data_IF_670612764737
#
_entry.id   IF_670612764737
#
_cell.length_a   1.000
_cell.length_b   1.000
_cell.length_c   1.000
_cell.angle_alpha   90.00
_cell.angle_beta   90.00
_cell.angle_gamma   90.00
#
_symmetry.space_group_name_H-M   'P 1'
#
loop_
_entity.id
_entity.type
_entity.pdbx_description
1 polymer ?
#
# COMPACT_ATOMS: atom_id res chain seq x y z
N UNK A 1 -19.13 -12.70 2.44
CA UNK A 1 -18.55 -11.66 2.19
C UNK A 1 -19.07 -10.72 0.92
N UNK A 2 -19.60 -9.33 0.92
CA UNK A 2 -19.45 -8.75 -0.25
C UNK A 2 -18.84 -9.31 -1.24
N UNK A 3 -19.14 -8.06 -2.20
CA UNK A 3 -18.41 -8.50 -3.90
C UNK A 3 -16.97 -7.35 -3.51
N UNK A 4 -17.35 -6.19 -2.91
CA UNK A 4 -16.72 -4.99 -2.21
C UNK A 4 -15.65 -5.81 -1.50
N UNK A 5 -15.57 -6.67 0.23
CA UNK A 5 -14.93 -7.26 0.33
C UNK A 5 -14.08 -8.04 -0.35
N UNK A 6 -14.25 -8.70 -1.18
CA UNK A 6 -13.33 -9.27 -1.96
C UNK A 6 -12.52 -8.84 -2.87
N UNK A 7 -12.90 -7.11 -3.64
CA UNK A 7 -11.83 -6.57 -4.23
C UNK A 7 -10.86 -5.88 -3.41
N UNK A 8 -11.67 -5.66 -2.31
CA UNK A 8 -10.48 -4.83 -1.22
C UNK A 8 -9.80 -5.44 -0.80
N UNK A 9 -10.19 -7.24 -0.40
CA UNK A 9 -8.83 -7.78 0.17
C UNK A 9 -7.98 -8.35 -0.80
N UNK A 10 -8.67 -8.39 -2.01
CA UNK A 10 -7.56 -8.86 -3.17
C UNK A 10 -6.43 -7.46 -3.78
N UNK A 11 -7.19 -6.22 -3.95
CA UNK A 11 -6.25 -5.05 -3.81
C UNK A 11 -5.12 -4.57 -2.90
N UNK A 12 -5.86 -5.46 -1.70
CA UNK A 12 -4.68 -4.97 -0.35
C UNK A 12 -3.42 -6.20 -0.47
N UNK A 13 -3.97 -7.30 -1.34
CA UNK A 13 -2.95 -7.98 -1.15
C UNK A 13 -1.93 -8.46 -2.25
N UNK A 14 -2.43 -7.59 -3.48
CA UNK A 14 -1.47 -6.79 -4.26
C UNK A 14 -0.96 -5.42 -4.37
N UNK A 15 -0.94 -4.89 -3.47
CA UNK A 15 -0.28 -4.11 -2.55
C UNK A 15 1.14 -4.17 -2.55
N UNK A 16 0.77 -5.40 -1.39
CA UNK A 16 1.78 -5.90 -0.34
C UNK A 16 2.74 -6.44 -1.37
N UNK A 17 2.20 -7.64 -1.89
CA UNK A 17 2.72 -8.71 -2.59
C UNK A 17 3.77 -8.06 -3.93
N UNK A 18 3.26 -6.84 -4.64
CA UNK A 18 3.28 -6.55 -6.03
C UNK A 18 3.48 -5.10 -6.02
N UNK A 19 3.56 -4.34 -4.48
CA UNK A 19 3.67 -3.06 -5.02
C UNK A 19 5.19 -2.57 -5.03
N UNK A 20 5.22 -1.01 -4.92
CA UNK A 20 6.33 -0.55 -5.10
C UNK A 20 6.63 0.16 -3.66
N UNK A 21 7.46 0.13 -3.19
CA UNK A 21 8.50 0.35 -2.02
C UNK A 21 8.73 1.76 -1.69
N UNK A 22 8.95 2.68 -1.05
CA UNK A 22 9.18 4.01 -1.25
C UNK A 22 10.68 3.88 -0.48
N UNK A 23 11.11 2.89 0.37
CA UNK A 23 12.12 2.90 1.51
C UNK A 23 13.49 3.50 1.06
N UNK A 24 13.87 3.28 -0.17
CA UNK A 24 15.04 4.07 -0.75
C UNK A 24 14.72 6.20 -0.95
N UNK A 25 13.78 6.30 -0.16
CA UNK A 25 13.31 7.64 -0.36
C UNK A 25 13.58 8.37 0.94
N UNK A 26 13.73 9.59 0.83
CA UNK A 26 13.83 10.68 2.07
C UNK A 26 12.58 11.35 2.24
N UNK A 27 11.76 10.03 3.22
CA UNK A 27 10.44 10.46 3.24
C UNK A 27 10.42 11.25 4.02
N UNK A 28 9.33 12.58 4.39
CA UNK A 28 8.97 13.71 5.46
C UNK A 28 7.70 12.89 6.65
N UNK A 29 6.90 12.05 6.01
CA UNK A 29 6.01 11.61 7.36
C UNK A 29 7.14 10.27 7.57
N UNK A 30 7.10 10.33 9.54
CA UNK A 30 7.23 10.20 10.36
C UNK A 30 6.50 9.41 11.59
N UNK A 31 6.82 7.95 12.07
CA UNK A 31 6.25 7.87 13.33
C UNK A 31 6.50 8.55 14.67
N UNK A 32 5.67 8.18 15.60
CA UNK A 32 5.75 9.00 16.75
C UNK A 32 6.87 8.76 17.60
N UNK A 33 8.00 7.82 17.13
CA UNK A 33 9.08 7.35 17.55
C UNK A 33 10.30 7.83 16.28
N UNK A 34 9.86 9.05 15.55
CA UNK A 34 10.97 9.67 14.66
C UNK A 34 11.46 8.61 13.93
N UNK A 35 10.33 7.24 13.33
CA UNK A 35 11.16 6.45 12.32
C UNK A 35 10.68 6.87 11.25
N UNK A 36 11.28 7.05 9.92
CA UNK A 36 10.77 7.34 8.58
C UNK A 36 9.23 6.58 8.18
N UNK A 37 8.09 6.84 8.16
CA UNK A 37 6.86 5.80 8.00
C UNK A 37 7.27 5.76 6.12
N UNK A 38 7.83 4.60 5.98
CA UNK A 38 7.38 4.01 4.32
C UNK A 38 6.23 3.21 4.05
N UNK A 39 5.87 3.28 2.52
CA UNK A 39 4.62 2.76 2.19
C UNK A 39 4.88 2.01 1.09
N UNK A 40 4.26 0.58 0.78
CA UNK A 40 3.95 0.15 -0.33
C UNK A 40 2.76 0.63 -1.27
N UNK A 41 2.79 0.59 -2.22
CA UNK A 41 1.80 1.34 -3.55
C UNK A 41 2.30 0.73 -4.63
N UNK A 42 0.56 1.06 -5.55
CA UNK A 42 0.82 0.17 -6.53
C UNK A 42 -0.22 1.21 -7.47
N UNK A 43 0.11 1.76 -8.02
CA UNK A 43 -0.55 2.34 -9.35
C UNK A 43 -1.68 2.31 -10.13
N UNK A 44 -2.45 2.11 -10.19
CA UNK A 44 -3.96 1.87 -12.02
C UNK A 44 -4.64 0.70 -11.63
N UNK A 45 -5.01 -0.07 -10.18
CA UNK A 45 -5.63 -0.63 -9.91
C UNK A 45 -7.21 -0.54 -10.28
N UNK A 46 -8.03 -0.96 -11.36
CA UNK A 46 -9.00 -0.82 -11.87
C UNK A 46 -10.02 -2.58 -11.60
N UNK A 47 -11.33 -2.35 -11.07
CA UNK A 47 -12.00 -3.39 -10.65
C UNK A 47 -13.09 -3.31 -11.51
N UNK A 48 -12.95 -3.60 -12.59
CA UNK A 48 -14.68 -3.79 -13.52
C UNK A 48 -15.37 -5.01 -13.22
#
# INVERSE_FOLDING_TARGET
MSYADRIFKDNCREILTHGVWDTDQNVRPHWEDGTPAHTVKKFGIINR
#
